data_IF_325670853450
#
_entry.id   IF_325670853450
#
_cell.length_a   1.000
_cell.length_b   1.000
_cell.length_c   1.000
_cell.angle_alpha   90.00
_cell.angle_beta   90.00
_cell.angle_gamma   90.00
#
_symmetry.space_group_name_H-M   'P 1'
#
loop_
_entity.id
_entity.type
_entity.pdbx_description
1 polymer ?
#
# COMPACT_ATOMS: atom_id res chain seq x y z
N UNK A 1 -53.25 35.45 -13.37
CA UNK A 1 -51.99 35.16 -12.38
C UNK A 1 -52.65 33.58 -12.28
N UNK A 2 -53.46 32.71 -12.36
CA UNK A 2 -53.35 31.78 -12.21
C UNK A 2 -52.30 30.50 -13.05
N UNK A 3 -52.67 30.95 -14.70
CA UNK A 3 -52.18 30.02 -15.31
C UNK A 3 -50.42 29.57 -15.55
N UNK A 4 -49.97 30.74 -14.99
CA UNK A 4 -48.42 31.06 -14.97
C UNK A 4 -47.78 30.29 -13.68
N UNK A 5 -48.20 30.20 -12.68
CA UNK A 5 -47.91 29.11 -11.31
C UNK A 5 -48.00 27.87 -11.54
N UNK A 6 -48.96 27.37 -12.61
CA UNK A 6 -49.12 25.70 -12.75
C UNK A 6 -48.04 25.73 -13.53
N UNK A 7 -47.81 26.24 -15.02
CA UNK A 7 -47.15 26.16 -15.92
C UNK A 7 -45.55 25.99 -15.30
N UNK A 8 -44.89 26.57 -14.06
CA UNK A 8 -43.39 26.62 -13.66
C UNK A 8 -43.89 25.37 -12.37
N UNK A 9 -44.66 24.84 -11.70
CA UNK A 9 -44.62 24.17 -11.13
C UNK A 9 -44.32 22.70 -11.90
N UNK A 10 -45.10 22.54 -12.90
CA UNK A 10 -44.68 21.51 -13.78
C UNK A 10 -43.44 21.36 -14.40
N UNK A 11 -42.71 22.70 -14.76
CA UNK A 11 -41.49 22.29 -15.55
C UNK A 11 -40.54 22.34 -13.88
N UNK A 12 -40.26 23.05 -12.60
CA UNK A 12 -39.96 22.46 -11.82
C UNK A 12 -40.23 21.04 -11.05
N UNK A 13 -41.13 20.20 -11.28
CA UNK A 13 -41.28 19.04 -10.85
C UNK A 13 -40.72 17.93 -12.29
N UNK A 14 -40.69 18.10 -13.87
CA UNK A 14 -40.01 18.18 -14.34
C UNK A 14 -38.50 17.82 -14.49
N UNK A 15 -37.95 18.69 -14.16
CA UNK A 15 -36.65 19.73 -13.71
C UNK A 15 -36.23 18.33 -12.77
N UNK A 16 -36.56 18.70 -11.41
CA UNK A 16 -37.00 17.08 -10.38
C UNK A 16 -36.57 15.90 -10.48
N UNK A 17 -37.54 15.26 -11.44
CA UNK A 17 -37.76 14.48 -11.84
C UNK A 17 -36.76 13.94 -12.79
N UNK A 18 -36.12 14.59 -13.62
CA UNK A 18 -35.26 13.94 -14.84
C UNK A 18 -33.53 14.29 -14.08
N UNK A 19 -33.66 15.11 -12.97
CA UNK A 19 -32.22 15.06 -12.35
C UNK A 19 -32.32 13.92 -11.31
N UNK A 20 -33.11 13.51 -10.55
CA UNK A 20 -33.76 12.13 -9.77
C UNK A 20 -33.22 10.74 -10.49
N UNK A 21 -33.83 11.07 -11.51
CA UNK A 21 -33.65 10.07 -12.52
C UNK A 21 -32.38 9.76 -13.36
N UNK A 22 -31.47 10.57 -13.17
CA UNK A 22 -30.31 11.13 -13.66
C UNK A 22 -29.32 10.29 -12.55
N UNK A 23 -29.56 10.67 -11.22
CA UNK A 23 -28.39 10.35 -10.06
C UNK A 23 -28.77 8.90 -9.86
N UNK A 24 -30.27 8.20 -9.62
CA UNK A 24 -30.37 7.25 -10.14
C UNK A 24 -29.90 6.14 -10.64
N UNK A 25 -29.61 6.71 -12.18
CA UNK A 25 -28.82 5.95 -12.81
C UNK A 25 -27.36 5.90 -12.83
N UNK A 26 -26.92 6.94 -12.36
CA UNK A 26 -25.50 6.72 -12.13
C UNK A 26 -25.16 5.90 -11.02
N UNK A 27 -26.41 6.06 -9.95
CA UNK A 27 -25.81 5.30 -8.30
C UNK A 27 -25.64 3.93 -9.21
N UNK A 28 -26.74 3.48 -9.76
CA UNK A 28 -27.18 1.87 -10.59
C UNK A 28 -25.87 1.83 -11.24
N UNK A 29 -25.43 2.68 -12.36
CA UNK A 29 -24.04 2.31 -13.20
C UNK A 29 -22.83 2.28 -12.22
N UNK A 30 -22.45 2.74 -11.15
CA UNK A 30 -21.03 2.89 -10.08
C UNK A 30 -21.64 1.52 -9.49
N UNK A 31 -22.74 0.91 -8.73
CA UNK A 31 -23.37 -0.03 -7.80
C UNK A 31 -22.67 -1.37 -9.01
N UNK A 32 -23.40 -1.33 -10.14
CA UNK A 32 -22.74 -2.32 -10.91
C UNK A 32 -21.15 -2.05 -11.89
N UNK A 33 -20.58 -1.51 -11.82
CA UNK A 33 -19.23 -1.30 -11.91
C UNK A 33 -18.51 -1.56 -11.03
N UNK A 34 -18.80 -1.50 -10.03
CA UNK A 34 -17.96 -1.84 -8.52
C UNK A 34 -17.92 -3.18 -8.03
N UNK A 35 -19.25 -3.79 -8.38
CA UNK A 35 -19.21 -5.29 -8.68
C UNK A 35 -18.63 -5.96 -9.05
N UNK A 36 -18.33 -5.39 -10.87
CA UNK A 36 -17.84 -6.43 -11.24
C UNK A 36 -16.44 -6.28 -11.38
N UNK A 37 -16.02 -5.00 -11.02
CA UNK A 37 -14.46 -5.00 -10.82
C UNK A 37 -14.30 -5.47 -9.55
N UNK A 38 -14.70 -5.51 -8.90
CA UNK A 38 -14.82 -6.50 -7.30
C UNK A 38 -14.06 -7.86 -7.23
N UNK A 39 -15.30 -8.56 -8.06
CA UNK A 39 -15.39 -9.80 -8.48
C UNK A 39 -14.30 -9.97 -9.68
N UNK A 40 -13.53 -9.51 -10.31
CA UNK A 40 -12.50 -10.10 -11.42
C UNK A 40 -11.62 -9.37 -11.12
N UNK A 41 -10.70 -8.52 -10.32
CA UNK A 41 -9.81 -7.95 -9.42
C UNK A 41 -9.83 -8.57 -8.50
N UNK A 42 -10.99 -9.10 -7.72
CA UNK A 42 -10.62 -10.28 -6.88
C UNK A 42 -10.09 -11.03 -6.60
N UNK A 43 -10.93 -11.98 -7.86
CA UNK A 43 -10.23 -13.22 -8.42
C UNK A 43 -8.92 -13.15 -8.96
N UNK A 44 -8.46 -12.10 -9.25
CA UNK A 44 -6.71 -11.66 -10.02
C UNK A 44 -5.94 -12.08 -8.50
N UNK A 45 -6.30 -11.08 -7.76
CA UNK A 45 -5.69 -10.56 -6.39
C UNK A 45 -5.54 -11.91 -5.81
N UNK A 46 -7.23 -12.78 -5.68
CA UNK A 46 -6.96 -14.21 -4.69
C UNK A 46 -5.51 -15.27 -5.68
N UNK A 47 -5.60 -15.19 -7.00
CA UNK A 47 -4.91 -15.84 -7.10
C UNK A 47 -3.45 -15.62 -6.78
N UNK A 48 -3.55 -14.23 -6.85
CA UNK A 48 -1.94 -13.96 -6.66
C UNK A 48 -2.03 -13.64 -5.19
N UNK A 49 -2.47 -13.56 -4.39
CA UNK A 49 -2.37 -14.10 -2.95
C UNK A 49 -1.90 -16.00 -2.69
N UNK A 50 -2.55 -16.90 -3.66
CA UNK A 50 -2.11 -17.90 -3.52
C UNK A 50 -0.36 -18.24 -4.02
N UNK A 51 -0.48 -17.99 -5.18
CA UNK A 51 0.83 -17.64 -5.62
C UNK A 51 1.81 -17.34 -4.89
N UNK A 52 1.98 -16.57 -3.97
CA UNK A 52 2.45 -16.03 -3.02
C UNK A 52 3.09 -16.70 -2.10
N UNK A 53 1.63 -17.34 -1.54
CA UNK A 53 1.73 -17.78 -0.31
C UNK A 53 2.47 -19.25 -0.90
N UNK A 54 2.54 -19.52 -1.83
CA UNK A 54 2.68 -20.88 -2.78
C UNK A 54 4.14 -20.87 -2.69
N UNK A 55 4.94 -20.28 -3.40
CA UNK A 55 6.35 -19.64 -3.81
C UNK A 55 6.92 -19.29 -2.47
N UNK A 56 6.38 -18.56 -1.36
CA UNK A 56 7.14 -18.43 0.06
C UNK A 56 7.17 -19.49 0.70
N UNK A 57 6.40 -20.58 0.77
CA UNK A 57 6.35 -22.01 1.57
C UNK A 57 7.39 -23.04 1.06
N UNK A 58 7.28 -22.66 -0.38
CA UNK A 58 8.22 -23.57 -0.77
C UNK A 58 9.54 -22.99 -0.86
N UNK A 59 9.82 -21.99 -0.63
CA UNK A 59 11.73 -21.05 -0.18
C UNK A 59 11.70 -21.43 0.75
N UNK A 60 10.83 -21.44 1.99
CA UNK A 60 10.66 -21.90 3.23
C UNK A 60 11.27 -23.48 3.16
N UNK A 61 10.94 -24.30 2.36
CA UNK A 61 11.08 -26.05 2.67
C UNK A 61 12.58 -26.10 1.62
N UNK A 62 13.15 -24.86 1.25
CA UNK A 62 14.13 -25.43 0.28
C UNK A 62 15.10 -23.80 0.54
N UNK A 63 15.54 -23.50 1.39
CA UNK A 63 16.55 -22.21 1.96
C UNK A 63 17.81 -22.59 0.96
N UNK A 64 18.34 -22.90 0.26
CA UNK A 64 19.66 -22.38 -0.52
C UNK A 64 18.53 -21.81 -2.39
N UNK A 65 17.32 -21.84 -2.25
CA UNK A 65 16.72 -20.75 -3.45
C UNK A 65 17.21 -19.78 -3.47
N UNK A 66 17.82 -18.94 -2.59
CA UNK A 66 17.90 -17.65 -2.45
C UNK A 66 18.85 -17.10 -3.24
N UNK A 67 19.72 -18.29 -3.27
CA UNK A 67 21.22 -18.17 -4.33
C UNK A 67 20.91 -17.61 -5.50
N UNK A 68 19.73 -18.54 -5.96
CA UNK A 68 19.10 -17.90 -7.44
C UNK A 68 18.76 -16.64 -7.45
N UNK A 69 18.59 -16.00 -6.44
CA UNK A 69 18.33 -14.92 -6.63
C UNK A 69 18.74 -13.36 -7.84
N UNK A 70 20.20 -13.84 -8.53
CA UNK A 70 20.74 -13.15 -8.73
C UNK A 70 20.02 -13.31 -10.83
N UNK A 71 19.83 -14.65 -11.40
CA UNK A 71 18.94 -15.17 -11.94
C UNK A 71 17.59 -14.64 -12.23
N UNK A 72 16.86 -14.77 -10.65
CA UNK A 72 15.66 -14.42 -11.33
C UNK A 72 15.80 -12.68 -11.50
N UNK A 73 17.07 -12.02 -10.85
CA UNK A 73 16.67 -10.78 -11.43
C UNK A 73 17.04 -10.63 -13.12
N UNK A 74 17.88 -11.40 -12.99
CA UNK A 74 18.27 -11.24 -14.33
C UNK A 74 17.22 -11.57 -15.49
N UNK A 75 16.31 -12.27 -14.88
CA UNK A 75 14.70 -12.53 -15.91
C UNK A 75 13.66 -11.85 -15.59
N UNK A 76 13.61 -11.20 -14.41
CA UNK A 76 12.74 -9.88 -14.31
C UNK A 76 13.04 -8.75 -15.14
N UNK A 77 14.54 -8.02 -15.34
CA UNK A 77 14.70 -7.29 -15.88
C UNK A 77 14.74 -7.98 -17.69
N UNK A 78 14.82 -9.01 -18.38
CA UNK A 78 14.54 -9.09 -19.73
C UNK A 78 13.21 -9.32 -19.77
N UNK A 79 12.38 -9.93 -18.79
CA UNK A 79 10.42 -9.32 -19.02
C UNK A 79 10.21 -7.88 -19.03
N UNK A 80 10.81 -6.96 -18.86
CA UNK A 80 10.91 -5.69 -18.35
C UNK A 80 10.99 -4.74 -19.67
N UNK A 81 12.87 -5.26 -20.44
CA UNK A 81 12.71 -5.17 -21.48
C UNK A 81 12.09 -5.62 -22.47
N UNK A 82 11.23 -6.70 -22.67
CA UNK A 82 10.63 -7.17 -23.94
C UNK A 82 9.22 -6.31 -23.41
N UNK A 83 8.50 -6.62 -22.49
CA UNK A 83 7.02 -6.77 -22.18
C UNK A 83 6.83 -5.35 -21.68
N UNK A 84 7.52 -4.90 -20.75
CA UNK A 84 7.32 -3.86 -19.63
C UNK A 84 7.81 -2.39 -19.80
N UNK A 85 8.02 -1.93 -21.33
CA UNK A 85 8.32 -0.67 -21.81
C UNK A 85 7.98 0.75 -21.09
N UNK A 86 6.77 0.61 -21.70
CA UNK A 86 5.81 1.48 -20.80
C UNK A 86 5.52 1.58 -19.65
N UNK A 87 5.89 0.62 -18.51
CA UNK A 87 5.62 0.60 -17.21
C UNK A 87 5.98 1.19 -16.40
N UNK A 88 5.43 1.89 -15.89
CA UNK A 88 5.98 3.50 -14.86
C UNK A 88 5.90 2.64 -13.10
N UNK A 89 5.22 1.31 -13.43
CA UNK A 89 4.98 0.72 -11.95
C UNK A 89 3.78 1.45 -11.10
N UNK A 90 4.17 1.16 -9.89
CA UNK A 90 2.74 1.67 -8.91
C UNK A 90 2.95 3.19 -9.03
N UNK A 91 3.45 4.31 -9.78
CA UNK A 91 3.67 5.38 -9.60
C UNK A 91 2.66 6.00 -10.96
N UNK A 92 2.70 4.92 -12.33
CA UNK A 92 1.96 5.05 -12.87
C UNK A 92 0.56 5.15 -12.97
N UNK A 93 0.24 3.68 -12.36
CA UNK A 93 -1.40 3.76 -12.12
C UNK A 93 -1.61 4.76 -10.75
N UNK A 94 -1.04 5.48 -10.25
CA UNK A 94 -1.23 6.64 -9.26
C UNK A 94 -1.82 7.86 -10.14
N UNK A 95 -0.95 8.28 -11.32
CA UNK A 95 -0.50 9.58 -12.56
C UNK A 95 -1.85 9.14 -13.10
N UNK A 96 -2.19 7.97 -13.45
CA UNK A 96 -3.61 7.62 -14.47
C UNK A 96 -4.83 8.01 -13.87
N UNK A 97 -5.03 8.25 -12.29
CA UNK A 97 -6.31 8.64 -11.48
C UNK A 97 -6.24 10.12 -11.71
N UNK A 98 -5.32 10.89 -12.21
CA UNK A 98 -5.15 12.21 -11.82
C UNK A 98 -4.54 13.01 -13.54
N UNK A 99 -3.91 12.07 -14.17
CA UNK A 99 -4.17 12.73 -15.93
C UNK A 99 -4.01 11.51 -17.26
N UNK A 100 -4.33 11.94 -17.73
CA UNK A 100 -4.40 11.31 -19.31
C UNK A 100 -3.55 10.07 -19.23
N UNK A 101 -2.43 9.44 -18.52
CA UNK A 101 -1.84 8.81 -18.59
C UNK A 101 -2.65 6.97 -18.88
N UNK A 102 -2.19 6.47 -19.32
CA UNK A 102 -2.65 4.90 -19.71
C UNK A 102 -1.49 3.86 -18.92
N UNK A 103 -2.34 2.51 -18.28
CA UNK A 103 -1.60 2.03 -17.89
C UNK A 103 -1.99 0.74 -18.71
N UNK A 104 -0.91 -0.04 -19.53
CA UNK A 104 -0.80 -1.16 -20.04
C UNK A 104 -1.37 -2.39 -19.34
N UNK A 105 -2.10 -2.77 -20.06
CA UNK A 105 -2.62 -4.20 -19.82
C UNK A 105 -1.88 -5.40 -19.38
N UNK A 106 -0.35 -5.29 -20.19
CA UNK A 106 0.60 -6.00 -19.51
C UNK A 106 1.52 -5.65 -18.44
N UNK A 107 1.15 -4.75 -17.74
CA UNK A 107 1.33 -4.36 -16.89
C UNK A 107 1.14 -5.28 -15.45
N UNK A 108 -0.11 -5.98 -15.50
CA UNK A 108 -1.00 -7.29 -14.78
C UNK A 108 -0.29 -8.58 -14.60
N UNK A 109 -0.19 -9.19 -15.57
CA UNK A 109 0.51 -10.38 -15.51
C UNK A 109 1.88 -9.96 -15.45
N UNK A 110 2.48 -9.10 -16.00
CA UNK A 110 4.53 -9.21 -15.54
C UNK A 110 4.72 -8.31 -14.10
N UNK A 111 3.79 -7.69 -13.68
CA UNK A 111 3.77 -7.48 -11.89
C UNK A 111 3.68 -8.64 -10.94
N UNK A 112 2.57 -9.06 -11.74
CA UNK A 112 2.04 -10.90 -10.82
C UNK A 112 3.18 -11.86 -11.06
N UNK A 113 3.90 -12.51 -12.15
CA UNK A 113 5.32 -12.80 -12.29
C UNK A 113 6.35 -12.38 -11.85
N UNK A 114 6.89 -11.11 -11.64
CA UNK A 114 7.73 -10.74 -11.39
C UNK A 114 7.81 -10.33 -9.75
N UNK A 115 6.89 -10.47 -9.35
CA UNK A 115 7.22 -10.30 -7.93
C UNK A 115 6.94 -11.83 -7.14
N UNK A 116 5.98 -12.68 -7.97
CA UNK A 116 6.20 -14.43 -7.51
C UNK A 116 7.58 -14.39 -7.32
N UNK A 117 8.57 -14.45 -8.89
CA UNK A 117 10.01 -14.11 -8.32
C UNK A 117 10.86 -13.85 -7.81
N UNK A 118 10.26 -12.21 -7.36
CA UNK A 118 11.08 -12.00 -6.54
C UNK A 118 10.94 -12.51 -5.09
N UNK A 119 9.57 -12.89 -4.55
CA UNK A 119 9.49 -13.77 -3.26
C UNK A 119 9.59 -15.28 -3.23
N UNK A 120 10.13 -15.92 -4.34
CA UNK A 120 10.25 -17.03 -4.57
C UNK A 120 12.17 -17.24 -4.16
N UNK A 121 12.62 -15.99 -4.85
CA UNK A 121 14.27 -16.17 -4.32
C UNK A 121 14.43 -15.53 -3.67
N UNK A 122 13.65 -14.72 -2.55
CA UNK A 122 13.77 -14.18 -1.36
C UNK A 122 14.50 -13.23 -1.22
N UNK A 123 13.85 -12.31 -2.38
CA UNK A 123 14.19 -10.75 -2.42
C UNK A 123 13.55 -10.11 -1.27
N UNK A 124 13.84 -8.91 -0.40
CA UNK A 124 13.00 -8.35 0.60
C UNK A 124 12.17 -7.31 -0.33
N UNK A 125 11.04 -7.84 -0.22
CA UNK A 125 10.08 -6.80 -1.05
C UNK A 125 8.37 -7.30 -0.49
N UNK A 126 7.39 -6.36 -0.49
CA UNK A 126 6.26 -6.45 -0.01
C UNK A 126 5.23 -7.05 -1.18
N UNK A 127 4.07 -7.28 -1.43
CA UNK A 127 2.86 -7.39 -2.52
C UNK A 127 2.13 -6.00 -2.72
N UNK A 128 1.70 -5.32 -1.86
CA UNK A 128 0.57 -4.31 -2.17
C UNK A 128 1.10 -3.27 -2.91
N UNK A 129 2.28 -3.13 -3.34
CA UNK A 129 2.30 -2.21 -4.77
C UNK A 129 2.07 -2.88 -5.78
N UNK A 130 2.48 -4.03 -6.23
CA UNK A 130 2.26 -5.02 -6.84
C UNK A 130 0.77 -5.59 -6.92
N UNK A 131 -0.07 -5.63 -6.05
CA UNK A 131 -1.81 -5.48 -5.94
C UNK A 131 -2.34 -4.46 -6.89
N UNK A 132 -1.76 -2.83 -6.21
CA UNK A 132 -2.13 -1.73 -6.39
C UNK A 132 -1.73 -1.58 -7.80
N UNK A 133 -0.53 -1.95 -8.34
CA UNK A 133 -0.61 -1.99 -10.07
C UNK A 133 -1.47 -3.18 -10.95
N UNK A 134 -1.67 -4.45 -10.63
CA UNK A 134 -2.38 -5.25 -10.77
C UNK A 134 -3.79 -4.86 -11.04
N UNK A 135 -4.54 -4.46 -9.89
CA UNK A 135 -5.57 -4.03 -9.79
C UNK A 135 -6.28 -2.90 -10.26
N UNK A 136 -5.55 -1.82 -10.38
CA UNK A 136 -5.35 -0.81 -11.71
C UNK A 136 -4.76 -0.88 -12.52
N UNK A 137 -4.65 -1.81 -13.42
CA UNK A 137 -4.39 -2.19 -14.74
C UNK A 137 -5.29 -2.85 -15.16
N UNK A 138 -5.69 -3.79 -14.08
CA UNK A 138 -6.82 -4.46 -15.09
C UNK A 138 -8.37 -3.72 -15.12
N UNK A 139 -8.64 -2.99 -13.51
CA UNK A 139 -9.64 -1.46 -13.68
C UNK A 139 -9.58 -0.91 -14.94
N UNK A 140 -8.38 -0.49 -15.36
CA UNK A 140 -8.32 0.41 -16.41
C UNK A 140 -8.47 0.06 -17.81
N UNK A 141 -8.25 -1.16 -17.48
CA UNK A 141 -8.44 -2.02 -19.02
C UNK A 141 -9.95 -2.25 -18.95
N UNK A 142 -10.56 -2.74 -18.56
CA UNK A 142 -12.27 -2.72 -18.38
C UNK A 142 -13.10 -1.55 -18.46
N UNK A 143 -12.11 0.07 -18.05
CA UNK A 143 -12.90 0.82 -18.52
C UNK A 143 -12.97 1.54 -20.13
N UNK A 144 -11.77 1.02 -20.39
CA UNK A 144 -11.35 0.91 -21.96
C UNK A 144 -12.66 -0.06 -22.88
N UNK A 145 -12.95 -1.40 -22.05
CA UNK A 145 -13.34 -2.23 -23.11
C UNK A 145 -15.15 -1.88 -23.05
N UNK A 146 -15.50 -1.17 -21.97
CA UNK A 146 -16.72 -0.27 -21.95
C UNK A 146 -17.07 0.95 -22.29
N UNK A 147 -15.94 1.70 -22.44
CA UNK A 147 -15.54 2.97 -23.28
C UNK A 147 -16.28 3.78 -22.17
N UNK A 148 -16.18 4.14 -20.92
CA UNK A 148 -16.03 4.81 -20.26
C UNK A 148 -15.14 6.45 -20.47
N UNK A 149 -15.57 7.56 -20.01
CA UNK A 149 -14.92 8.78 -20.31
C UNK A 149 -14.35 8.45 -19.68
N UNK A 150 -12.99 9.45 -19.18
CA UNK A 150 -11.60 10.07 -18.90
C UNK A 150 -12.66 10.19 -17.31
N UNK A 151 -13.37 10.72 -16.67
CA UNK A 151 -13.25 11.15 -15.34
C UNK A 151 -13.80 9.63 -15.08
N UNK A 152 -14.61 9.06 -15.29
CA UNK A 152 -15.48 7.68 -14.82
C UNK A 152 -14.32 6.77 -15.29
N UNK A 153 -13.02 6.93 -16.09
CA UNK A 153 -11.67 5.70 -15.81
C UNK A 153 -11.25 6.13 -14.39
N UNK A 154 -10.76 7.28 -14.27
CA UNK A 154 -9.89 7.73 -12.88
C UNK A 154 -11.10 6.97 -11.62
N UNK A 155 -12.24 6.83 -11.71
CA UNK A 155 -12.55 6.41 -11.02
C UNK A 155 -12.45 4.43 -10.59
N UNK A 156 -12.90 4.24 -11.59
CA UNK A 156 -12.54 2.31 -12.26
C UNK A 156 -11.47 2.39 -11.43
N UNK A 157 -10.04 2.90 -12.09
CA UNK A 157 -8.82 2.56 -11.68
C UNK A 157 -8.80 2.52 -10.09
N UNK A 158 -9.73 3.63 -9.06
CA UNK A 158 -9.47 3.53 -8.08
C UNK A 158 -10.15 2.35 -7.42
N UNK A 159 -11.27 2.03 -7.83
CA UNK A 159 -12.20 0.72 -7.91
C UNK A 159 -11.12 -0.55 -7.74
N UNK A 160 -10.34 -0.24 -8.69
CA UNK A 160 -9.20 -2.00 -8.97
C UNK A 160 -8.45 -1.99 -7.97
N UNK A 161 -7.67 -0.61 -7.51
CA UNK A 161 -6.68 -0.27 -6.37
C UNK A 161 -7.31 -0.90 -5.23
N UNK A 162 -8.54 -0.76 -5.03
CA UNK A 162 -9.23 -1.15 -3.61
C UNK A 162 -9.21 -1.95 -3.66
N UNK A 163 -9.93 -2.58 -4.70
CA UNK A 163 -10.29 -4.20 -4.59
C UNK A 163 -9.13 -5.13 -4.30
N UNK A 164 -8.13 -5.03 -5.06
CA UNK A 164 -6.65 -5.24 -5.15
C UNK A 164 -6.28 -5.24 -3.60
N UNK A 165 -6.34 -4.36 -3.01
CA UNK A 165 -5.56 -4.30 -1.72
C UNK A 165 -6.47 -4.74 -1.03
N UNK A 166 -7.51 -4.76 -0.56
CA UNK A 166 -8.23 -5.53 0.03
C UNK A 166 -8.67 -7.20 0.04
N UNK A 167 -8.38 -7.75 -0.90
CA UNK A 167 -8.69 -9.07 -1.21
C UNK A 167 -7.07 -9.88 -0.79
N UNK A 168 -5.96 -8.73 -1.01
CA UNK A 168 -4.94 -9.45 0.02
C UNK A 168 -4.94 -8.99 1.36
N UNK A 169 -5.48 -8.10 1.95
CA UNK A 169 -5.30 -7.86 3.56
C UNK A 169 -6.44 -8.21 4.36
N UNK A 170 -7.63 -8.44 3.38
CA UNK A 170 -8.38 -8.41 4.10
C UNK A 170 -9.47 -6.95 5.46
N UNK A 171 -9.04 -5.91 4.97
CA UNK A 171 -9.01 -4.75 5.05
C UNK A 171 -9.96 -3.77 4.13
N UNK A 172 -11.19 -3.78 3.98
CA UNK A 172 -12.09 -3.08 3.04
C UNK A 172 -12.58 -1.53 3.20
N UNK A 173 -12.28 -1.66 4.78
CA UNK A 173 -12.32 0.36 4.86
C UNK A 173 -11.28 0.86 4.15
N UNK A 174 -10.27 0.45 5.02
CA UNK A 174 -8.66 0.77 4.33
C UNK A 174 -8.55 0.85 3.27
N UNK A 175 -8.70 -0.23 2.49
CA UNK A 175 -8.59 -0.19 0.81
C UNK A 175 -8.86 0.30 0.27
N UNK A 176 -10.42 0.97 0.58
CA UNK A 176 -11.55 1.85 -0.52
C UNK A 176 -10.66 3.03 0.25
N UNK A 177 -10.61 3.38 1.36
CA UNK A 177 -10.30 5.22 1.66
C UNK A 177 -8.39 5.42 0.84
N UNK A 178 -8.00 4.06 0.81
CA UNK A 178 -6.18 4.63 0.89
C UNK A 178 -6.60 4.96 -0.94
N UNK A 179 -7.27 4.34 -1.51
CA UNK A 179 -7.10 4.58 -3.25
C UNK A 179 -7.90 5.82 -3.34
N UNK A 180 -8.47 6.65 -2.02
CA UNK A 180 -8.82 8.00 -2.25
C UNK A 180 -7.53 9.07 -1.77
N UNK A 181 -6.99 8.62 -0.83
CA UNK A 181 -6.32 9.48 -0.12
C UNK A 181 -4.80 9.46 -0.55
N UNK A 182 -4.35 8.29 -0.88
CA UNK A 182 -2.53 8.16 -1.75
C UNK A 182 -2.29 9.00 -2.93
N UNK A 183 -3.65 9.32 -4.05
CA UNK A 183 -3.42 10.16 -4.93
C UNK A 183 -3.22 11.56 -4.39
N UNK A 184 -3.48 12.12 -3.66
CA UNK A 184 -3.09 13.91 -3.11
C UNK A 184 -3.89 14.02 -1.93
N UNK A 185 -2.88 14.25 -1.11
CA UNK A 185 -2.57 14.43 0.11
C UNK A 185 -3.41 15.89 0.29
N UNK A 186 -4.40 16.00 1.02
CA UNK A 186 -5.39 16.87 1.19
C UNK A 186 -6.67 17.03 0.81
N UNK A 187 -6.78 16.13 -0.20
CA UNK A 187 -7.90 16.59 -0.96
C UNK A 187 -8.18 14.92 -1.78
N UNK A 188 -9.69 14.58 -1.72
CA UNK A 188 -9.90 13.12 -1.72
C UNK A 188 -10.98 13.25 -2.51
N UNK A 189 -11.01 12.02 -3.35
CA UNK A 189 -12.16 11.95 -4.51
C UNK A 189 -13.18 11.68 -4.03
N UNK A 190 -13.97 11.98 -3.53
CA UNK A 190 -15.43 11.41 -2.87
C UNK A 190 -16.13 11.13 -3.26
N UNK A 191 -16.08 11.58 -4.55
CA UNK A 191 -17.54 10.73 -5.73
C UNK A 191 -16.86 9.25 -6.25
N UNK A 192 -15.83 8.52 -6.03
CA UNK A 192 -14.89 7.29 -6.19
C UNK A 192 -15.37 6.68 -4.38
N UNK A 193 -15.89 7.26 -3.46
CA UNK A 193 -16.00 5.95 -2.23
C UNK A 193 -16.94 5.54 -2.33
N UNK A 194 -18.24 5.52 -2.68
CA UNK A 194 -19.09 4.58 -2.64
C UNK A 194 -18.79 3.78 -3.90
N UNK A 195 -18.25 3.39 -4.93
CA UNK A 195 -17.73 2.69 -6.14
C UNK A 195 -16.85 1.87 -5.23
N UNK A 196 -15.40 2.68 -4.75
CA UNK A 196 -14.51 1.92 -4.09
C UNK A 196 -14.90 0.72 -2.71
N UNK A 197 -15.85 1.62 -1.98
CA UNK A 197 -16.07 0.69 -0.83
C UNK A 197 -16.99 -0.67 -1.27
N UNK A 198 -17.83 -0.73 -2.59
CA UNK A 198 -18.32 -1.59 -2.67
C UNK A 198 -17.79 -2.73 -3.89
N UNK A 199 -16.52 -2.29 -4.69
CA UNK A 199 -15.04 -3.28 -4.85
C UNK A 199 -14.61 -3.91 -4.32
N UNK A 200 -14.27 -3.13 -3.32
CA UNK A 200 -13.38 -3.50 -1.98
C UNK A 200 -14.15 -4.82 -1.30
N UNK A 201 -15.37 -4.67 -0.66
CA UNK A 201 -16.29 -5.30 0.29
C UNK A 201 -16.61 -6.45 -1.15
N UNK A 202 -16.63 -6.58 -2.06
CA UNK A 202 -17.27 -7.50 -2.82
C UNK A 202 -15.87 -8.57 -3.20
N UNK A 203 -14.55 -7.53 -2.87
CA UNK A 203 -13.07 -8.49 -3.60
C UNK A 203 -12.47 -9.17 -2.35
N UNK A 204 -12.84 -8.60 -0.95
CA UNK A 204 -12.56 -9.19 0.11
C UNK A 204 -13.35 -10.76 0.44
N UNK A 205 -14.57 -10.27 0.52
CA UNK A 205 -16.19 -11.63 0.46
C UNK A 205 -15.98 -12.31 -0.84
N UNK A 206 -15.48 -11.99 -1.69
CA UNK A 206 -14.30 -13.14 -3.08
C UNK A 206 -13.34 -13.71 -2.53
N UNK A 207 -12.04 -13.11 -1.97
CA UNK A 207 -11.27 -13.61 -1.40
C UNK A 207 -11.31 -14.55 -0.16
N UNK A 208 -12.24 -13.92 0.69
CA UNK A 208 -12.20 -15.03 2.20
C UNK A 208 -13.23 -16.01 1.71
N UNK A 209 -14.56 -16.11 0.48
CA UNK A 209 -14.69 -17.10 0.25
C UNK A 209 -14.07 -18.20 -0.62
N UNK A 210 -13.10 -17.94 -1.08
CA UNK A 210 -11.92 -18.71 -1.57
C UNK A 210 -11.07 -19.64 -0.81
N UNK A 211 -10.92 -19.07 0.54
CA UNK A 211 -10.06 -19.36 1.76
C UNK A 211 -8.72 -18.47 1.60
N UNK A 212 -8.61 -17.55 1.46
CA UNK A 212 -8.05 -16.20 1.63
C UNK A 212 -7.95 -15.64 3.32
N UNK A 213 -7.28 -16.16 4.31
CA UNK A 213 -7.66 -15.67 5.53
C UNK A 213 -7.54 -14.05 5.61
N UNK A 214 -7.85 -13.09 6.00
CA UNK A 214 -7.32 -11.87 6.51
C UNK A 214 -5.75 -11.54 7.15
N UNK A 215 -5.51 -10.68 7.16
CA UNK A 215 -4.02 -10.13 7.85
C UNK A 215 -5.12 -9.52 9.31
N UNK A 216 -4.92 -10.39 10.13
CA UNK A 216 -5.29 -9.65 11.46
C UNK A 216 -4.10 -9.88 12.66
N UNK A 217 -3.03 -9.35 13.23
CA UNK A 217 -2.70 -9.55 14.42
C UNK A 217 -3.43 -9.15 15.97
N UNK A 218 -2.75 -10.12 17.10
CA UNK A 218 -3.67 -10.15 18.29
C UNK A 218 -2.59 -9.37 19.24
N UNK A 219 -3.40 -7.87 19.18
CA UNK A 219 -2.42 -7.30 20.34
C UNK A 219 -2.29 -7.43 21.80
N UNK A 220 -1.77 -8.01 22.46
CA UNK A 220 -1.93 -9.04 23.58
C UNK A 220 -2.18 -7.94 24.70
N UNK A 221 -1.36 -6.89 25.12
CA UNK A 221 -1.42 -5.93 26.24
C UNK A 221 -1.73 -4.59 25.60
N UNK A 222 -2.57 -3.90 26.40
CA UNK A 222 -2.89 -2.35 26.17
C UNK A 222 -3.30 -1.92 27.63
N UNK A 223 -2.28 -1.16 27.72
CA UNK A 223 -2.34 -0.27 28.96
C UNK A 223 -3.43 0.96 29.04
N UNK A 224 -4.17 1.08 30.00
CA UNK A 224 -4.85 2.31 30.36
C UNK A 224 -4.06 3.58 29.63
N UNK A 225 -5.25 4.52 29.42
CA UNK A 225 -4.66 6.22 28.48
C UNK A 225 -4.55 7.00 29.83
N UNK A 226 -3.33 6.91 29.84
CA UNK A 226 -2.91 8.17 31.15
C UNK A 226 -2.33 9.09 30.24
N UNK A 227 -1.66 10.69 31.17
CA UNK A 227 -0.80 11.21 30.71
C UNK A 227 0.16 10.84 30.36
N UNK A 228 1.06 9.73 30.76
CA UNK A 228 2.18 9.06 31.23
C UNK A 228 2.39 8.21 29.77
N UNK A 229 1.58 7.33 29.99
CA UNK A 229 1.54 6.35 28.74
C UNK A 229 1.56 7.09 27.34
N UNK A 230 0.52 8.42 27.39
CA UNK A 230 0.09 9.12 26.38
C UNK A 230 1.49 9.25 25.79
N UNK A 231 1.98 10.09 26.38
CA UNK A 231 3.76 10.77 26.56
C UNK A 231 4.92 10.18 25.95
N UNK A 232 4.51 8.75 26.40
CA UNK A 232 5.38 7.73 26.49
C UNK A 232 5.05 7.18 24.47
N UNK A 233 4.34 7.32 24.44
CA UNK A 233 3.58 6.80 22.64
C UNK A 233 4.07 7.74 22.05
N UNK A 234 3.79 9.51 22.55
CA UNK A 234 4.23 10.71 21.49
C UNK A 234 5.77 10.26 21.19
N UNK A 235 6.09 9.63 22.48
CA UNK A 235 7.93 9.65 22.16
C UNK A 235 8.19 8.58 20.65
N UNK A 236 7.73 7.55 21.03
CA UNK A 236 7.40 6.93 19.85
C UNK A 236 7.09 7.02 18.79
N UNK A 237 5.91 7.26 18.17
CA UNK A 237 5.32 8.54 17.19
C UNK A 237 6.36 9.10 16.21
N UNK A 238 7.47 10.18 17.25
CA UNK A 238 8.13 11.05 16.65
C UNK A 238 9.23 10.10 16.59
N UNK A 239 9.69 9.05 16.98
CA UNK A 239 10.43 8.05 16.51
C UNK A 239 10.24 7.25 15.22
N UNK A 240 8.82 6.74 14.97
CA UNK A 240 8.61 6.23 13.61
C UNK A 240 8.61 7.08 12.71
N UNK A 241 8.28 8.51 12.74
CA UNK A 241 8.31 9.36 11.78
C UNK A 241 9.46 10.06 11.66
N UNK A 242 10.53 10.06 12.61
CA UNK A 242 12.31 9.87 11.70
C UNK A 242 12.66 8.42 10.97
N UNK A 243 12.18 7.64 11.27
CA UNK A 243 12.25 6.18 10.67
C UNK A 243 11.62 6.26 9.44
N UNK A 244 10.29 6.88 8.99
CA UNK A 244 9.63 6.44 7.76
C UNK A 244 10.53 7.88 7.06
N UNK A 245 10.91 8.43 7.29
CA UNK A 245 11.64 9.54 6.93
C UNK A 245 13.22 8.87 6.40
N UNK A 246 13.69 8.60 7.23
CA UNK A 246 15.12 7.84 7.04
C UNK A 246 14.72 6.63 5.57
N UNK A 247 13.70 5.79 6.24
CA UNK A 247 13.28 4.66 5.23
C UNK A 247 13.15 5.41 3.59
N UNK A 248 12.12 6.74 3.49
CA UNK A 248 12.30 7.24 1.94
C UNK A 248 13.77 7.45 1.31
N UNK A 249 14.56 8.27 2.58
CA UNK A 249 15.77 8.77 2.00
C UNK A 249 16.87 7.21 1.31
N UNK A 250 16.29 6.32 2.15
CA UNK A 250 17.77 4.64 1.96
C UNK A 250 16.90 4.33 0.97
N UNK A 251 15.73 4.45 0.33
CA UNK A 251 15.41 3.78 -1.04
C UNK A 251 15.76 5.05 -1.80
N UNK A 252 15.96 6.13 -1.89
CA UNK A 252 16.33 7.01 -3.04
C UNK A 252 17.75 7.16 -2.95
N UNK A 253 18.34 7.14 -1.98
CA UNK A 253 20.04 7.41 -1.76
C UNK A 253 20.34 5.91 -2.67
N UNK A 254 20.02 4.58 -2.56
CA UNK A 254 20.03 3.22 -2.91
C UNK A 254 19.44 3.66 -4.54
N UNK A 255 19.09 4.09 -4.89
CA UNK A 255 18.32 4.23 -6.19
C UNK A 255 19.52 5.33 -7.15
N UNK A 256 20.04 6.41 -6.23
CA UNK A 256 20.91 7.34 -7.21
C UNK A 256 22.28 6.29 -7.27
N UNK A 257 22.53 5.50 -5.76
CA UNK A 257 23.68 5.12 -6.10
C UNK A 257 24.17 3.86 -7.45
N UNK A 258 22.69 3.17 -7.29
CA UNK A 258 22.88 2.28 -8.55
C UNK A 258 23.04 2.95 -9.63
N UNK A 259 22.20 4.19 -9.73
CA UNK A 259 21.91 4.68 -11.17
C UNK A 259 23.38 5.29 -11.23
N UNK A 260 24.17 6.07 -10.13
CA UNK A 260 25.30 6.30 -10.65
C UNK A 260 26.37 5.57 -11.16
N UNK A 261 26.69 4.40 -10.44
CA UNK A 261 27.46 3.16 -10.61
C UNK A 261 27.01 1.94 -11.08
N UNK A 262 25.93 1.85 -12.07
CA UNK A 262 25.33 0.37 -12.80
C UNK A 262 24.85 1.22 -13.44
N UNK A 263 24.93 1.77 -14.98
CA UNK A 263 23.95 2.23 -15.73
C UNK A 263 23.39 0.74 -16.38
N UNK A 264 23.92 -0.03 -16.85
CA UNK A 264 23.52 -1.62 -17.04
C UNK A 264 22.50 -1.86 -15.93
N UNK A 265 21.29 -2.29 -16.47
CA UNK A 265 20.05 -2.97 -15.72
C UNK A 265 20.01 -3.95 -15.11
N UNK A 266 20.94 -4.89 -16.13
CA UNK A 266 21.16 -6.65 -15.87
C UNK A 266 22.90 -6.51 -14.37
N UNK A 267 23.51 -5.50 -14.82
CA UNK A 267 24.52 -6.04 -13.67
C UNK A 267 24.26 -5.12 -12.35
N UNK A 268 23.32 -4.31 -12.69
CA UNK A 268 22.50 -3.80 -11.62
C UNK A 268 21.88 -4.72 -10.61
N UNK A 269 20.51 -5.31 -11.46
CA UNK A 269 20.36 -6.51 -10.48
C UNK A 269 21.18 -7.64 -9.93
N UNK A 270 22.07 -8.17 -10.90
CA UNK A 270 23.24 -9.08 -10.44
C UNK A 270 23.50 -8.40 -9.14
N UNK A 271 24.07 -7.51 -8.95
CA UNK A 271 25.18 -6.71 -8.42
C UNK A 271 24.15 -6.66 -6.52
N UNK A 272 22.73 -6.11 -6.82
CA UNK A 272 22.10 -5.96 -5.41
C UNK A 272 21.45 -7.47 -5.46
N UNK A 273 21.21 -7.70 -5.96
CA UNK A 273 21.24 -9.56 -5.66
C UNK A 273 22.40 -10.10 -4.91
N UNK A 274 23.34 -10.11 -5.21
CA UNK A 274 24.46 -10.68 -4.69
C UNK A 274 24.68 -9.64 -3.42
N UNK A 275 24.35 -9.11 -2.94
CA UNK A 275 24.58 -7.49 -2.09
C UNK A 275 23.23 -8.19 -0.71
N UNK A 276 22.55 -8.59 -1.31
CA UNK A 276 21.34 -8.77 -0.65
C UNK A 276 21.62 -10.31 -0.18
N UNK A 277 22.48 -10.99 -0.79
CA UNK A 277 23.08 -12.80 -0.11
C UNK A 277 24.16 -12.24 0.37
N UNK A 278 24.80 -11.56 0.57
CA UNK A 278 25.77 -11.03 1.51
C UNK A 278 25.58 -10.78 2.35
N UNK A 279 24.51 -9.78 2.57
CA UNK A 279 24.01 -9.44 3.87
C UNK A 279 23.24 -10.34 4.58
N UNK A 280 22.71 -10.88 3.96
CA UNK A 280 21.54 -12.40 4.56
C UNK A 280 23.07 -13.46 5.07
N UNK A 281 23.97 -13.84 4.71
CA UNK A 281 24.99 -14.68 5.34
C UNK A 281 25.31 -13.97 6.52
N UNK A 282 26.12 -12.46 6.31
CA UNK A 282 26.46 -12.18 7.30
C UNK A 282 25.81 -11.85 8.53
N UNK A 283 24.20 -12.29 8.24
CA UNK A 283 23.08 -11.96 9.88
C UNK A 283 23.12 -13.45 10.22
N UNK A 284 23.06 -14.18 9.51
CA UNK A 284 23.22 -15.72 9.51
C UNK A 284 21.70 -16.05 10.07
N UNK A 285 20.69 -15.07 9.08
CA UNK A 285 19.45 -15.72 8.99
C UNK A 285 18.11 -14.91 8.46
N UNK A 286 17.16 -15.71 7.83
CA UNK A 286 16.30 -15.43 6.36
C UNK A 286 15.20 -14.91 6.92
N UNK A 287 14.86 -14.32 8.44
CA UNK A 287 14.02 -13.35 8.56
C UNK A 287 13.49 -12.52 8.16
N UNK A 288 14.58 -11.28 7.58
CA UNK A 288 14.30 -10.18 6.82
C UNK A 288 13.82 -10.26 4.78
N UNK A 289 13.84 -11.77 4.79
CA UNK A 289 13.68 -12.37 3.46
C UNK A 289 12.17 -12.11 3.01
N UNK A 290 11.48 -11.55 1.37
CA UNK A 290 10.24 -11.41 1.37
C UNK A 290 9.68 -10.43 2.32
N UNK A 291 8.04 -10.32 2.25
CA UNK A 291 7.31 -9.37 2.74
C UNK A 291 7.78 -9.12 4.49
N UNK A 292 8.16 -9.86 5.54
CA UNK A 292 8.32 -9.76 6.38
C UNK A 292 7.08 -9.80 7.61
N UNK A 293 5.91 -10.61 6.87
CA UNK A 293 4.74 -10.92 7.84
C UNK A 293 5.28 -11.38 9.41
N UNK A 294 5.88 -12.43 9.56
CA UNK A 294 6.42 -13.03 10.71
C UNK A 294 7.18 -12.21 11.63
N UNK A 295 7.79 -11.36 11.34
CA UNK A 295 8.64 -10.34 12.16
C UNK A 295 7.76 -9.37 12.44
N UNK A 296 6.19 -9.21 12.11
CA UNK A 296 5.30 -8.11 12.41
C UNK A 296 4.37 -8.80 13.60
N UNK A 297 4.31 -10.32 13.18
CA UNK A 297 3.40 -11.40 14.19
C UNK A 297 4.13 -11.43 15.37
N UNK A 298 5.70 -11.78 15.29
CA UNK A 298 6.60 -11.53 16.46
C UNK A 298 6.37 -10.41 17.36
N UNK A 299 6.26 -9.06 16.38
CA UNK A 299 6.57 -7.77 17.54
C UNK A 299 5.00 -7.38 18.43
N UNK A 300 4.00 -7.56 17.21
CA UNK A 300 2.89 -7.44 17.96
C UNK A 300 2.45 -8.57 18.86
N UNK A 301 2.30 -9.90 18.41
CA UNK A 301 1.71 -10.90 19.43
C UNK A 301 2.37 -11.10 20.47
N UNK A 302 3.91 -11.14 20.36
CA UNK A 302 4.73 -11.58 21.43
C UNK A 302 5.65 -10.98 22.08
N UNK A 303 5.36 -9.13 21.19
CA UNK A 303 5.90 -8.43 22.43
C UNK A 303 7.52 -8.42 22.24
N UNK A 304 8.58 -9.25 21.02
CA UNK A 304 9.82 -9.11 20.69
C UNK A 304 10.02 -8.84 19.44
N UNK A 305 10.87 -8.30 19.61
CA UNK A 305 11.90 -8.03 18.26
C UNK A 305 13.24 -7.62 18.40
N UNK A 306 13.71 -8.24 17.57
CA UNK A 306 15.69 -7.82 17.42
C UNK A 306 15.64 -6.35 17.46
N UNK A 307 16.68 -6.02 18.05
CA UNK A 307 17.23 -4.62 18.77
C UNK A 307 17.42 -4.11 16.78
N UNK A 308 18.07 -4.57 16.20
CA UNK A 308 18.39 -3.85 15.00
C UNK A 308 16.96 -4.05 13.61
N UNK A 309 15.99 -5.12 14.18
CA UNK A 309 15.23 -5.66 12.82
C UNK A 309 14.40 -4.68 11.86
N UNK A 310 14.23 -3.60 12.18
CA UNK A 310 14.00 -2.48 11.38
C UNK A 310 15.09 -1.73 10.73
N UNK A 311 16.38 -1.81 10.70
CA UNK A 311 17.24 -1.22 10.52
C UNK A 311 17.93 -2.35 8.49
N UNK A 312 17.70 -3.47 9.91
CA UNK A 312 18.43 -4.55 8.20
C UNK A 312 17.04 -4.66 7.13
N UNK A 313 15.90 -4.57 7.72
CA UNK A 313 14.86 -4.91 7.06
C UNK A 313 14.88 -3.49 5.46
N UNK A 314 14.96 -2.20 6.41
CA UNK A 314 14.90 -1.09 6.12
C UNK A 314 16.20 -1.48 4.74
N UNK A 315 17.31 -1.71 5.28
CA UNK A 315 18.39 -1.98 4.07
C UNK A 315 18.47 -2.83 3.21
N UNK A 316 17.57 -4.18 3.27
CA UNK A 316 17.39 -4.81 2.47
C UNK A 316 16.51 -5.06 1.45
N UNK A 317 15.27 -4.21 1.82
CA UNK A 317 14.37 -3.58 1.12
C UNK A 317 14.86 -2.87 0.23
N UNK A 318 15.66 -1.39 0.61
CA UNK A 318 16.04 -0.60 -0.25
C UNK A 318 17.41 -1.52 -1.21
N UNK A 319 17.97 -2.23 -0.61
CA UNK A 319 19.34 -3.27 -1.71
C UNK A 319 18.19 -4.00 -3.01
N UNK A 320 16.89 -4.28 -2.30
CA UNK A 320 16.17 -5.15 -3.58
C UNK A 320 15.66 -4.45 -4.50
N UNK A 321 14.48 -3.47 -3.71
CA UNK A 321 13.85 -2.77 -4.92
C UNK A 321 14.27 -1.79 -5.42
N UNK A 322 15.65 -1.17 -5.55
CA UNK A 322 16.30 -0.37 -6.26
C UNK A 322 17.17 -1.13 -7.34
N UNK A 323 17.43 -2.29 -6.90
CA UNK A 323 17.99 -2.96 -7.41
C UNK A 323 17.76 -3.22 -9.44
N UNK A 324 15.92 -3.16 -9.19
CA UNK A 324 15.32 -3.80 -10.36
C UNK A 324 14.30 -4.86 -9.54
N UNK A 325 14.43 -5.56 -9.02
CA UNK A 325 13.29 -6.51 -8.49
C UNK A 325 12.24 -6.05 -7.86
N UNK A 326 11.24 -6.19 -9.05
CA UNK A 326 9.56 -6.21 -8.29
C UNK A 326 8.53 -6.42 -6.99
N UNK A 327 8.15 -5.76 -6.79
CA UNK A 327 7.04 -6.21 -5.41
C UNK A 327 6.08 -4.67 -4.61
N UNK A 328 6.31 -4.55 -3.82
CA UNK A 328 5.70 -3.18 -3.07
C UNK A 328 6.76 -3.08 -1.52
N UNK A 329 6.65 -2.13 -1.43
CA UNK A 329 7.27 -1.03 0.22
C UNK A 329 6.74 -0.86 1.08
N UNK A 330 5.07 -1.34 1.18
CA UNK A 330 4.15 -1.09 2.11
C UNK A 330 4.43 -1.59 3.20
N UNK A 331 4.42 -3.27 3.21
CA UNK A 331 4.43 -4.15 3.82
C UNK A 331 6.11 -4.29 4.64
N UNK A 332 7.04 -4.15 3.96
CA UNK A 332 8.81 -3.63 4.71
C UNK A 332 8.36 -2.84 5.50
N UNK A 333 7.64 -0.92 5.06
CA UNK A 333 7.42 -0.33 6.19
C UNK A 333 6.48 -0.82 7.18
N UNK A 334 5.91 -1.77 7.44
CA UNK A 334 4.65 -2.27 8.07
C UNK A 334 5.58 -2.62 9.11
N UNK A 335 6.66 -3.73 8.90
CA UNK A 335 7.99 -4.71 9.72
C UNK A 335 8.32 -3.56 10.72
N UNK A 336 9.03 -2.77 9.73
CA UNK A 336 10.02 -1.62 9.76
C UNK A 336 9.09 -0.90 10.94
N UNK A 337 8.25 -0.69 10.66
CA UNK A 337 7.37 0.24 12.17
C UNK A 337 7.37 -0.59 13.19
N UNK A 338 6.38 -2.01 13.12
CA UNK A 338 6.10 -2.74 13.83
C UNK A 338 7.37 -3.05 15.03
N UNK A 339 8.77 -3.88 14.11
CA UNK A 339 10.00 -4.00 14.86
C UNK A 339 10.21 -2.84 15.44
N UNK A 340 10.55 -1.35 15.34
CA UNK A 340 10.75 -0.24 15.40
C UNK A 340 10.41 -0.12 17.19
N UNK A 341 8.60 0.11 16.69
CA UNK A 341 7.89 0.44 17.64
C UNK A 341 8.08 -0.51 18.96
N UNK A 342 7.99 -2.15 19.08
CA UNK A 342 8.31 -2.85 19.70
C UNK A 342 9.78 -3.03 20.58
N UNK A 343 10.85 -2.52 20.09
CA UNK A 343 12.17 -2.00 20.69
C UNK A 343 11.77 -0.86 21.44
N UNK A 344 11.22 0.26 20.90
CA UNK A 344 10.86 1.57 21.62
C UNK A 344 9.78 1.23 22.87
N UNK A 345 8.97 0.49 22.91
CA UNK A 345 7.93 -0.30 23.68
C UNK A 345 8.30 -0.46 24.77
N UNK A 346 9.61 -1.65 24.88
CA UNK A 346 10.94 -2.21 25.60
C UNK A 346 11.46 -1.33 26.31
N UNK A 347 12.13 -0.07 25.44
CA UNK A 347 13.14 0.69 26.51
C UNK A 347 12.23 1.77 26.84
N UNK A 348 11.01 1.97 26.95
CA UNK A 348 10.19 3.16 27.51
C UNK A 348 9.62 2.07 28.72
N UNK A 349 9.38 1.31 28.81
CA UNK A 349 8.13 0.53 29.80
C UNK A 349 6.79 0.76 29.19
N UNK A 350 6.32 0.63 28.33
CA UNK A 350 5.14 0.58 27.69
C UNK A 350 4.98 -0.77 26.93
N UNK A 351 3.72 -1.18 26.93
CA UNK A 351 3.93 -2.73 26.04
C UNK A 351 4.05 -2.58 24.89
N UNK A 352 5.11 -3.74 24.68
CA UNK A 352 5.67 -3.71 23.30
C UNK A 352 5.04 -3.75 21.90
N UNK A 353 4.03 -5.09 22.39
CA UNK A 353 2.97 -5.64 21.41
C UNK A 353 2.08 -3.54 21.30
N UNK A 354 1.27 -3.06 21.98
CA UNK A 354 0.44 -2.08 21.41
C UNK A 354 1.30 -0.93 20.64
N UNK A 355 2.73 -0.78 20.77
CA UNK A 355 3.80 -0.12 20.55
C UNK A 355 4.14 -0.70 19.15
N UNK A 356 4.51 -1.85 19.08
CA UNK A 356 4.35 -2.65 17.55
C UNK A 356 3.23 -2.30 17.00
N UNK A 357 2.09 -2.36 17.21
CA UNK A 357 0.60 -2.20 16.12
C UNK A 357 0.71 -0.43 16.06
N UNK A 358 1.06 0.56 16.70
CA UNK A 358 0.78 1.77 16.53
C UNK A 358 2.36 2.38 15.96
N UNK A 359 3.49 1.33 15.79
CA UNK A 359 4.39 1.92 15.29
C UNK A 359 4.47 1.16 13.81
N UNK A 360 3.40 0.28 13.48
CA UNK A 360 3.25 0.31 12.07
C UNK A 360 2.50 0.44 11.56
N UNK A 361 1.63 1.03 12.11
CA UNK A 361 0.56 2.12 11.67
C UNK A 361 0.96 3.75 11.35
N UNK A 362 2.06 3.87 12.38
CA UNK A 362 2.85 5.07 12.09
C UNK A 362 3.73 5.24 11.12
N UNK A 363 4.96 4.36 10.80
CA UNK A 363 5.49 4.37 9.69
C UNK A 363 5.09 4.65 8.71
N UNK A 364 4.13 3.85 8.92
CA UNK A 364 2.99 3.38 7.06
C UNK A 364 2.25 4.89 6.81
N UNK A 365 2.07 5.52 7.56
CA UNK A 365 1.47 7.08 7.61
C UNK A 365 2.42 7.80 7.23
N UNK A 366 3.48 7.75 7.88
CA UNK A 366 4.47 8.36 7.80
C UNK A 366 5.36 8.39 6.07
N UNK A 367 5.30 7.32 5.62
CA UNK A 367 5.93 6.47 3.80
C UNK A 367 4.92 7.20 2.97
N UNK A 368 3.49 6.74 3.70
CA UNK A 368 2.27 7.09 2.23
C UNK A 368 1.57 7.97 2.74
N UNK A 369 1.91 9.46 3.60
CA UNK A 369 1.26 10.35 3.82
C UNK A 369 -0.72 9.80 3.83
N UNK A 370 -0.79 9.08 4.34
CA UNK A 370 -2.50 8.29 4.54
C UNK A 370 -2.60 8.43 6.02
N UNK A 371 -3.15 9.39 6.25
CA UNK A 371 -3.88 9.04 7.55
C UNK A 371 -5.00 8.43 8.68
N UNK A 372 -5.94 8.50 7.69
CA UNK A 372 -6.88 8.26 7.42
C UNK A 372 -7.08 6.53 7.49
N UNK A 373 -6.57 6.49 6.65
CA UNK A 373 -5.96 5.09 5.86
C UNK A 373 -5.36 4.35 7.02
N UNK A 374 -4.21 4.55 7.74
CA UNK A 374 -3.66 4.38 8.95
C UNK A 374 -4.05 3.77 10.10
N UNK A 375 -5.07 4.80 10.46
CA UNK A 375 -6.12 4.69 11.29
C UNK A 375 -6.98 3.80 11.24
N UNK A 376 -7.33 3.43 9.88
CA UNK A 376 -8.70 2.33 9.34
C UNK A 376 -7.48 0.88 9.13
N UNK A 377 -6.69 0.77 8.96
CA UNK A 377 -5.72 0.01 8.76
C UNK A 377 -5.32 -1.19 10.09
N UNK A 378 -5.35 0.30 11.35
CA UNK A 378 -4.69 -0.23 12.55
C UNK A 378 -6.73 -0.80 13.22
N UNK A 379 -7.33 -0.53 13.24
CA UNK A 379 -8.59 -0.47 13.31
C UNK A 379 -8.59 -2.28 12.87
N UNK A 380 -9.07 -2.23 11.11
CA UNK A 380 -9.59 -3.55 10.64
C UNK A 380 -8.00 -4.58 11.03
N UNK A 381 -6.66 -4.58 11.72
CA UNK A 381 -5.82 -5.28 11.60
C UNK A 381 -5.66 -5.79 13.38
N UNK A 382 -5.66 -4.65 13.99
CA UNK A 382 -5.55 -4.95 15.57
C UNK A 382 -6.69 -4.78 16.74
N UNK A 383 -8.01 -4.29 15.24
CA UNK A 383 -9.65 -3.90 16.52
C UNK A 383 -9.17 -2.59 17.39
N UNK A 384 -10.41 -2.08 18.04
CA UNK A 384 -10.64 -1.33 18.23
C UNK A 384 -9.71 -0.56 19.69
N UNK A 385 -9.67 -1.58 20.26
CA UNK A 385 -9.38 -1.37 21.30
C UNK A 385 -8.08 -0.71 22.06
N UNK A 386 -7.27 -0.59 21.16
CA UNK A 386 -5.67 0.98 21.15
C UNK A 386 -6.26 1.67 20.87
N UNK A 387 -7.45 2.23 20.43
CA UNK A 387 -8.01 3.32 19.43
C UNK A 387 -7.10 4.58 19.83
N UNK A 388 -7.21 4.99 21.35
CA UNK A 388 -6.62 6.24 21.30
C UNK A 388 -5.29 6.21 21.14
N UNK A 389 -4.18 5.23 21.35
CA UNK A 389 -2.69 5.00 21.13
C UNK A 389 -2.41 4.82 19.59
N UNK A 390 -3.33 4.46 18.78
CA UNK A 390 -3.44 4.79 17.19
C UNK A 390 -3.57 6.48 16.90
N UNK A 391 -4.53 6.93 17.46
CA UNK A 391 -4.58 8.24 16.53
C UNK A 391 -3.76 9.19 16.76
N UNK A 392 -3.23 8.86 18.61
CA UNK A 392 -1.88 9.67 18.78
C UNK A 392 -0.56 9.38 18.01
N UNK A 393 -0.36 7.71 17.38
CA UNK A 393 0.93 7.38 17.00
C UNK A 393 0.58 8.08 15.48
N UNK A 394 -0.20 7.63 14.74
CA UNK A 394 -0.68 8.28 13.26
C UNK A 394 -0.59 9.83 13.38
N UNK A 395 -1.21 10.09 14.05
CA UNK A 395 -1.49 11.96 14.32
C UNK A 395 0.18 12.70 14.40
N UNK A 396 0.69 12.20 15.02
CA UNK A 396 1.89 13.17 15.87
C UNK A 396 3.07 12.17 14.39
N UNK A 397 3.16 11.41 13.52
CA UNK A 397 3.94 10.80 12.41
C UNK A 397 3.40 11.37 11.36
N UNK A 398 2.18 11.51 11.28
CA UNK A 398 1.58 12.52 9.91
C UNK A 398 2.17 13.73 9.76
N UNK A 399 1.98 14.42 10.96
CA UNK A 399 2.46 15.80 11.07
C UNK A 399 4.25 15.91 11.15
N UNK A 400 5.07 15.02 11.93
CA UNK A 400 6.45 15.07 11.88
C UNK A 400 7.20 14.17 10.63
N UNK A 401 6.61 13.17 10.21
CA UNK A 401 6.95 13.07 8.49
C UNK A 401 7.55 13.91 7.69
N UNK A 402 6.93 15.00 7.74
CA UNK A 402 7.40 16.29 6.77
C UNK A 402 6.46 16.33 5.00
N UNK A 403 7.39 16.36 4.12
CA UNK A 403 6.77 15.88 3.08
C UNK A 403 7.58 15.00 2.08
N UNK A 404 8.16 13.37 2.96
CA UNK A 404 8.90 12.97 2.28
C UNK A 404 7.58 11.45 2.01
N UNK A 405 7.68 10.88 0.87
CA UNK A 405 7.04 9.97 0.90
C UNK A 405 7.60 8.95 -0.21
N UNK A 406 6.85 7.29 -0.29
CA UNK A 406 7.53 6.41 -1.26
C UNK A 406 6.77 6.89 -2.84
N UNK A 407 5.72 7.37 -2.85
CA UNK A 407 5.02 7.83 -4.32
C UNK A 407 5.72 9.38 -5.44
N UNK A 408 6.30 9.19 -5.99
CA UNK A 408 7.24 10.62 -6.99
C UNK A 408 5.77 11.26 -7.39
N UNK A 409 4.48 10.29 -7.53
CA UNK A 409 3.38 11.45 -8.20
C UNK A 409 2.75 11.08 -7.11
N UNK A 410 3.00 11.00 -6.21
CA UNK A 410 2.12 11.66 -5.28
C UNK A 410 1.98 13.30 -4.81
N UNK A 411 0.90 14.06 -5.16
CA UNK A 411 0.89 15.23 -4.94
C UNK A 411 0.26 15.56 -3.50
N UNK A 412 1.25 16.94 -3.00
CA UNK A 412 0.71 17.38 -1.47
C UNK A 412 0.22 18.73 -2.05
N UNK A 413 -1.51 18.50 -1.79
CA UNK A 413 -2.07 20.09 -1.88
C UNK A 413 -2.10 20.90 -1.07
N UNK A 414 -2.63 20.45 0.07
CA UNK A 414 -2.07 21.23 1.62
C UNK A 414 -1.38 21.33 2.19
N UNK A 415 -0.85 22.30 3.14
CA UNK A 415 0.55 22.30 3.97
C UNK A 415 -0.10 21.31 5.03
N UNK A 416 0.83 20.28 5.72
CA UNK A 416 0.96 19.29 7.00
C UNK A 416 0.56 20.32 8.17
N UNK A 417 1.03 21.41 7.85
CA UNK A 417 1.48 22.05 9.08
C UNK A 417 0.27 23.46 9.22
N UNK A 418 0.03 24.04 7.76
CA UNK A 418 -0.85 25.44 7.77
C UNK A 418 -2.02 25.27 6.85
N UNK A 419 -3.21 25.60 7.31
CA UNK A 419 -4.22 25.64 6.23
C UNK A 419 -3.65 26.60 4.70
N UNK A 420 -2.77 26.21 4.49
CA UNK A 420 -1.73 27.01 2.96
C UNK A 420 -1.75 25.83 1.70
N UNK A 421 -2.75 26.16 0.83
CA UNK A 421 -2.03 25.77 -0.44
C UNK A 421 -0.88 25.47 -0.68
N UNK A 422 -0.31 23.85 -1.15
CA UNK A 422 1.14 24.15 -1.35
C UNK A 422 1.05 23.63 -2.58
N UNK A 423 0.61 22.67 -3.57
CA UNK A 423 0.39 22.11 -4.80
C UNK A 423 2.08 21.74 -5.00
N UNK A 424 2.32 20.70 -4.48
CA UNK A 424 3.64 20.37 -4.54
C UNK A 424 3.98 19.07 -4.41
N UNK A 425 4.77 18.19 -5.41
CA UNK A 425 5.00 16.78 -5.26
C UNK A 425 5.65 16.32 -3.78
N UNK A 426 5.77 15.20 -3.64
CA UNK A 426 6.52 14.49 -2.38
C UNK A 426 7.73 14.74 -2.48
N UNK A 427 8.57 14.95 -1.34
CA UNK A 427 10.44 14.64 -1.75
C UNK A 427 10.22 13.04 -1.60
N UNK A 428 11.50 12.76 -2.47
CA UNK A 428 11.88 11.32 -2.39
C UNK A 428 13.14 11.29 -1.23
#
# INVERSE_FOLDING_TARGET
>A
MGIDHNKRLKEHLYYYSARISRDISNLIKWLVLAVITGCIVGAASTLFSFTLKAVTGYRKAHEWIFLLLPLSGLVIVFLYEKLGKEDGGTNQVLSTVRSRDDVPILSAPLIFITTALTHLTGGSAGREGAAIQLGGSIANQLGRWIHLDEEDRHVIVMCGMSAAFSALFGTPMAAAVFALEVVSVGVMYYAALMPCMIASLVASGFAAGMGVTPESFHVTDIPALTIESGLKMGVVALGCAVVSIVFCIALNGAAGLYGKWFKNKYLRVVVGACLVIAVTFILRTNEYMGAGAELIEKAVEDGQADTFAFFWKMVLTALTMRAGFRGGEIVPSFCIGATFGCVMGNLMGISPSICAACGMAAVFCGVTNCPITSILIAFEMFGFKGVSFYLIAVSISYAASGYYGLYKDQTIVYSKYKAKYVNRHTRL
#
